data_IF_333928080848
#
_entry.id   IF_333928080848
#
_cell.length_a   1.000
_cell.length_b   1.000
_cell.length_c   1.000
_cell.angle_alpha   90.00
_cell.angle_beta   90.00
_cell.angle_gamma   90.00
#
_symmetry.space_group_name_H-M   'P 1'
#
loop_
_entity.id
_entity.type
_entity.pdbx_description
1 polymer ?
#
# COMPACT_ATOMS: atom_id res chain seq x y z
N UNK A 1 2.32 12.70 -2.56
CA UNK A 1 1.92 11.21 -2.53
C UNK A 1 1.49 10.92 -0.79
N UNK A 2 0.52 9.83 -1.04
CA UNK A 2 0.12 9.46 0.25
C UNK A 2 0.54 8.06 1.01
N UNK A 3 0.84 7.96 1.92
CA UNK A 3 1.77 6.45 2.71
C UNK A 3 0.48 6.60 3.76
N UNK A 4 -0.24 5.33 3.66
CA UNK A 4 -1.04 5.24 4.69
C UNK A 4 -0.78 3.44 5.32
N UNK A 5 -1.20 3.64 6.37
CA UNK A 5 -1.54 2.71 7.15
C UNK A 5 -2.41 2.15 7.93
N UNK A 6 -3.41 1.42 8.18
CA UNK A 6 -4.23 1.03 8.93
C UNK A 6 -4.13 1.33 10.49
N UNK A 7 -4.99 1.44 11.57
CA UNK A 7 -4.50 0.97 12.95
C UNK A 7 -4.28 0.18 13.23
N UNK A 8 -5.43 -1.06 12.66
CA UNK A 8 -6.03 -2.10 12.96
C UNK A 8 -5.64 -3.00 11.59
N UNK A 9 -4.92 -4.43 11.81
CA UNK A 9 -5.41 -5.03 10.66
C UNK A 9 -6.58 -5.82 10.21
N UNK A 10 -6.71 -6.21 8.99
CA UNK A 10 -7.84 -6.65 8.36
C UNK A 10 -8.36 -7.76 8.83
N UNK A 11 -7.90 -8.81 9.67
CA UNK A 11 -8.04 -10.18 9.89
C UNK A 11 -8.93 -9.52 12.03
N UNK A 12 -8.92 -8.37 12.41
CA UNK A 12 -9.75 -8.08 13.40
C UNK A 12 -8.56 -8.44 15.01
N UNK A 13 -7.68 -9.15 14.48
CA UNK A 13 -7.05 -9.42 15.98
C UNK A 13 -6.32 -8.72 16.01
N UNK A 14 -6.26 -7.44 17.37
CA UNK A 14 -5.69 -6.95 17.70
C UNK A 14 -3.86 -7.25 18.44
N UNK A 15 -3.41 -7.49 17.77
CA UNK A 15 -1.77 -8.54 19.04
C UNK A 15 -0.53 -7.37 18.39
N UNK A 16 0.15 -8.17 19.34
CA UNK A 16 1.64 -6.96 19.81
C UNK A 16 2.55 -6.88 18.29
N UNK A 17 2.01 -7.05 17.34
CA UNK A 17 2.46 -6.48 15.96
C UNK A 17 2.43 -5.23 15.37
N UNK A 18 0.91 -4.66 16.10
CA UNK A 18 0.77 -3.39 15.77
C UNK A 18 1.98 -2.46 16.56
N UNK A 19 2.54 -2.77 17.68
CA UNK A 19 3.93 -1.99 18.14
C UNK A 19 4.56 -1.24 16.86
N UNK A 20 4.55 -2.50 15.77
CA UNK A 20 5.76 -2.36 14.61
C UNK A 20 5.00 -1.05 13.84
N UNK A 21 3.47 -1.11 13.54
CA UNK A 21 2.61 -0.42 13.08
C UNK A 21 2.82 1.07 13.61
N UNK A 22 2.72 1.18 15.41
CA UNK A 22 3.13 2.62 15.65
C UNK A 22 4.47 3.10 15.48
N UNK A 23 5.67 1.93 15.93
CA UNK A 23 7.25 2.24 15.49
C UNK A 23 7.16 3.13 14.02
N UNK A 24 6.76 2.25 12.58
CA UNK A 24 6.88 2.16 11.25
C UNK A 24 6.72 3.73 10.58
N UNK A 25 5.15 4.39 11.14
CA UNK A 25 5.24 5.87 11.36
C UNK A 25 6.56 6.89 11.61
N UNK A 26 6.57 6.54 13.18
CA UNK A 26 7.73 6.82 13.59
C UNK A 26 8.79 7.33 13.11
N UNK A 27 9.17 6.04 12.38
CA UNK A 27 10.83 5.92 11.96
C UNK A 27 10.77 6.52 10.42
N UNK A 28 9.70 6.47 9.69
CA UNK A 28 9.42 7.01 8.54
C UNK A 28 9.63 8.30 8.85
N UNK A 29 8.84 9.00 9.78
CA UNK A 29 8.90 10.38 9.96
C UNK A 29 10.31 10.96 10.16
N UNK A 30 10.53 10.00 10.96
CA UNK A 30 12.14 10.51 11.66
C UNK A 30 12.95 10.49 10.31
N UNK A 31 13.34 9.98 9.43
CA UNK A 31 13.76 9.49 8.12
C UNK A 31 13.65 10.35 7.14
N UNK A 32 12.36 10.79 6.79
CA UNK A 32 11.94 11.69 5.86
C UNK A 32 11.65 12.85 5.93
N UNK A 33 12.13 13.63 7.46
CA UNK A 33 12.57 14.87 8.30
C UNK A 33 14.31 15.07 7.56
N UNK A 34 15.27 13.39 7.99
CA UNK A 34 16.16 13.85 7.63
C UNK A 34 16.96 14.00 6.66
N UNK A 35 15.94 13.62 5.75
CA UNK A 35 16.51 13.47 4.44
C UNK A 35 15.60 14.71 3.34
N UNK A 36 15.81 15.85 2.96
CA UNK A 36 15.24 17.38 3.03
C UNK A 36 14.83 17.45 1.08
N UNK A 37 15.21 16.30 0.37
CA UNK A 37 15.06 16.82 -1.18
C UNK A 37 13.93 16.19 -1.72
N UNK A 38 12.91 16.49 -0.75
CA UNK A 38 11.56 16.15 -1.77
C UNK A 38 10.76 17.30 -2.44
N UNK A 39 10.63 16.71 -3.83
CA UNK A 39 9.90 17.49 -4.79
C UNK A 39 8.79 17.59 -4.81
N UNK A 40 7.93 16.99 -3.84
CA UNK A 40 6.76 16.88 -4.03
C UNK A 40 6.34 16.70 -2.18
N UNK A 41 4.75 17.36 -1.74
CA UNK A 41 4.39 17.24 -0.24
C UNK A 41 4.33 15.62 -0.29
N UNK A 42 4.85 14.80 0.97
CA UNK A 42 4.43 13.94 1.33
C UNK A 42 3.24 13.35 2.75
N UNK A 43 1.66 13.03 2.35
CA UNK A 43 1.16 12.82 3.37
C UNK A 43 0.78 11.58 4.27
N UNK A 44 1.45 11.57 5.22
CA UNK A 44 1.01 10.49 6.27
C UNK A 44 0.18 10.13 6.83
N UNK A 45 -1.25 9.33 6.56
CA UNK A 45 -2.37 8.78 6.70
C UNK A 45 -2.27 7.65 7.80
N UNK A 46 -2.84 7.42 9.42
CA UNK A 46 -3.35 5.97 10.02
C UNK A 46 -4.49 6.20 10.09
N UNK A 47 -5.09 5.40 9.40
CA UNK A 47 -6.68 5.01 9.48
C UNK A 47 -7.04 4.27 10.78
N UNK A 48 -7.98 5.03 11.41
CA UNK A 48 -8.85 3.90 12.03
C UNK A 48 -10.00 3.41 11.18
N UNK A 49 -10.61 2.27 11.46
CA UNK A 49 -11.63 1.15 10.93
C UNK A 49 -11.53 0.47 9.44
N UNK A 50 -9.93 1.33 9.12
CA UNK A 50 -9.57 0.83 7.78
C UNK A 50 -10.21 1.39 6.73
N UNK A 51 -10.33 0.83 5.55
CA UNK A 51 -11.05 1.86 4.36
C UNK A 51 -12.39 2.50 4.75
N UNK A 52 -13.16 2.33 5.87
CA UNK A 52 -14.13 3.42 6.31
C UNK A 52 -13.59 4.66 6.74
N UNK A 53 -12.03 4.12 7.16
CA UNK A 53 -11.94 5.83 8.08
C UNK A 53 -10.73 6.38 6.67
N UNK A 54 -10.33 5.61 5.89
CA UNK A 54 -9.92 6.21 4.18
C UNK A 54 -10.38 7.02 3.87
N UNK A 55 -11.81 6.18 3.61
CA UNK A 55 -13.05 6.99 2.66
C UNK A 55 -13.37 8.31 3.55
N UNK A 56 -13.79 8.56 5.07
CA UNK A 56 -13.56 9.69 5.39
C UNK A 56 -13.01 10.81 5.28
N UNK A 57 -11.35 10.71 5.74
CA UNK A 57 -10.45 11.27 4.92
C UNK A 57 -10.39 11.67 3.63
N UNK A 58 -10.50 10.80 2.33
CA UNK A 58 -10.85 11.45 1.21
C UNK A 58 -11.80 12.05 0.85
N UNK A 59 -12.68 11.96 1.23
CA UNK A 59 -14.02 12.69 1.22
C UNK A 59 -14.15 14.22 2.00
N UNK A 60 -13.28 14.19 3.31
CA UNK A 60 -12.95 15.65 3.96
C UNK A 60 -11.85 16.21 3.52
N UNK A 61 -11.16 15.36 2.62
CA UNK A 61 -9.96 16.12 1.48
C UNK A 61 -10.27 16.84 0.55
N UNK A 62 -11.46 16.36 -0.47
CA UNK A 62 -11.87 16.62 -1.22
C UNK A 62 -13.10 17.48 -1.49
N UNK A 63 -13.72 17.91 -0.18
CA UNK A 63 -14.78 18.90 0.62
C UNK A 63 -16.04 18.12 -0.49
N UNK A 64 -16.05 16.45 -0.47
CA UNK A 64 -17.12 15.62 -1.22
C UNK A 64 -17.52 14.74 -0.12
N UNK A 65 -19.26 14.91 0.30
CA UNK A 65 -19.46 13.86 1.67
C UNK A 65 -20.40 12.91 0.72
N UNK A 66 -20.29 11.54 0.23
CA UNK A 66 -20.62 10.62 -0.39
C UNK A 66 -21.34 9.60 0.53
N UNK A 67 -20.57 9.17 1.34
CA UNK A 67 -20.51 7.66 2.04
C UNK A 67 -21.74 8.08 3.23
N UNK A 68 -22.07 9.22 3.61
CA UNK A 68 -22.96 9.39 5.44
C UNK A 68 -22.32 9.36 6.00
N UNK A 69 -20.44 9.23 6.01
CA UNK A 69 -19.43 9.00 6.88
C UNK A 69 -19.64 10.16 7.78
N UNK A 70 -19.71 10.69 9.07
CA UNK A 70 -19.03 12.13 9.72
C UNK A 70 -17.38 12.03 9.45
N UNK A 71 -16.86 12.92 8.72
CA UNK A 71 -15.42 13.30 8.75
C UNK A 71 -15.72 14.80 9.21
N UNK A 72 -14.65 15.10 10.56
CA UNK A 72 -14.26 16.31 11.14
C UNK A 72 -13.24 17.19 9.22
N UNK A 73 -13.36 18.27 9.34
CA UNK A 73 -12.56 19.23 8.47
C UNK A 73 -11.45 19.27 8.47
N UNK A 74 -10.80 19.19 7.10
CA UNK A 74 -8.92 19.17 7.42
C UNK A 74 -8.81 20.35 7.11
N UNK A 75 -7.99 21.26 7.96
CA UNK A 75 -7.44 22.77 7.64
C UNK A 75 -6.23 22.60 6.99
N UNK A 76 -5.45 21.61 6.05
CA UNK A 76 -4.82 21.58 5.52
C UNK A 76 -4.65 20.61 4.40
N UNK A 77 -4.92 21.39 3.02
CA UNK A 77 -4.46 19.89 1.54
C UNK A 77 -3.15 19.89 0.96
N UNK A 78 -2.93 19.47 0.66
CA UNK A 78 -1.60 19.63 -0.26
C UNK A 78 -1.75 18.53 -2.01
N UNK A 79 -2.66 19.68 -2.67
CA UNK A 79 -3.08 19.72 -3.81
C UNK A 79 -3.56 18.91 -4.00
N UNK A 80 -3.21 17.84 -6.08
CA UNK A 80 -3.80 16.56 -6.24
C UNK A 80 -2.94 15.56 -5.76
N UNK A 81 -3.66 14.72 -5.34
CA UNK A 81 -3.09 13.19 -5.31
C UNK A 81 -2.65 12.31 -6.35
N UNK A 82 -1.27 12.20 -6.03
CA UNK A 82 -0.50 11.67 -7.74
C UNK A 82 -0.60 9.88 -7.34
N UNK A 83 0.04 9.36 -6.42
CA UNK A 83 0.20 8.18 -5.84
C UNK A 83 -0.23 7.79 -4.38
N UNK A 84 -0.96 6.78 -4.32
CA UNK A 84 -1.58 5.89 -2.76
C UNK A 84 -0.54 5.14 -2.78
N UNK A 85 0.32 4.44 -1.24
CA UNK A 85 0.78 3.64 -0.81
C UNK A 85 -0.12 3.11 0.52
N UNK A 86 -0.58 1.74 0.20
CA UNK A 86 -1.29 1.67 1.84
C UNK A 86 -0.12 0.07 2.03
N UNK A 87 0.34 0.30 3.29
CA UNK A 87 0.69 -0.61 4.09
C UNK A 87 0.07 -1.32 5.01
N UNK A 88 -0.51 -2.73 4.44
CA UNK A 88 -1.07 -3.55 4.85
C UNK A 88 0.09 -4.83 5.60
N UNK A 89 -0.03 -5.28 7.13
CA UNK A 89 0.16 -6.71 7.74
C UNK A 89 -0.46 -7.32 8.54
N UNK A 90 -1.36 -8.40 7.44
CA UNK A 90 -2.18 -9.22 7.73
C UNK A 90 -1.17 -10.58 8.79
N UNK A 91 -2.39 -10.83 9.75
CA UNK A 91 -1.64 -11.86 10.75
C UNK A 91 -1.22 -11.46 11.66
N UNK A 92 -0.40 -12.21 12.44
CA UNK A 92 0.80 -12.34 13.72
C UNK A 92 1.81 -12.91 13.31
N UNK A 93 2.18 -14.19 12.44
CA UNK A 93 2.78 -14.89 12.47
C UNK A 93 4.07 -14.16 11.13
N UNK A 94 4.99 -15.23 10.98
CA UNK A 94 6.47 -14.32 10.17
C UNK A 94 5.76 -14.38 8.60
N UNK A 95 6.52 -13.37 8.23
CA UNK A 95 5.78 -13.10 6.77
C UNK A 95 7.30 -13.66 5.99
N UNK A 96 6.44 -14.36 4.72
CA UNK A 96 7.79 -14.63 3.94
C UNK A 96 7.56 -13.78 2.87
N UNK A 97 6.81 -13.75 2.47
CA UNK A 97 7.28 -11.94 1.03
C UNK A 97 6.42 -11.51 1.31
N UNK A 98 6.53 -10.11 0.68
CA UNK A 98 5.70 -8.70 0.07
C UNK A 98 4.58 -8.95 -1.16
N UNK A 99 3.66 -8.78 -0.44
CA UNK A 99 2.80 -9.08 -1.90
C UNK A 99 2.45 -7.59 -2.19
N UNK A 100 2.39 -7.69 -4.10
CA UNK A 100 1.77 -6.50 -3.97
C UNK A 100 0.71 -6.16 -4.95
N UNK A 101 -0.19 -5.38 -4.26
CA UNK A 101 -1.55 -5.36 -5.03
C UNK A 101 -1.69 -3.69 -5.54
N UNK A 102 -2.22 -4.08 -7.19
CA UNK A 102 -2.48 -2.52 -7.54
C UNK A 102 -3.37 -3.48 -8.93
N UNK A 103 -3.66 -2.34 -9.46
CA UNK A 103 -4.91 -2.35 -10.73
C UNK A 103 -6.37 -2.10 -9.95
N UNK A 104 -6.63 -1.19 -9.53
CA UNK A 104 -8.34 -1.09 -9.43
C UNK A 104 -8.99 -0.75 -10.42
N UNK A 105 -10.20 -1.30 -10.94
CA UNK A 105 -10.85 -0.41 -12.20
C UNK A 105 -10.13 -0.15 -13.16
N UNK A 106 -9.45 -1.23 -13.53
CA UNK A 106 -8.58 -0.67 -14.71
C UNK A 106 -7.19 0.00 -14.60
N UNK A 107 -7.72 0.80 -13.71
CA UNK A 107 -6.33 1.71 -13.64
C UNK A 107 -4.96 1.38 -13.65
N UNK A 108 -3.94 1.43 -14.36
CA UNK A 108 -2.73 0.84 -14.30
C UNK A 108 -1.79 2.12 -12.85
N UNK A 109 -1.19 1.35 -12.30
CA UNK A 109 0.09 2.17 -11.33
C UNK A 109 1.10 2.96 -12.24
N UNK A 110 1.55 3.78 -11.56
CA UNK A 110 2.85 4.21 -12.07
C UNK A 110 3.99 3.20 -11.71
N UNK A 111 4.20 2.31 -13.07
CA UNK A 111 5.67 1.07 -13.03
C UNK A 111 7.04 1.65 -12.42
N UNK A 112 7.15 2.84 -12.70
CA UNK A 112 8.34 3.51 -11.48
C UNK A 112 8.05 3.01 -10.21
N UNK A 113 6.43 3.61 -9.82
CA UNK A 113 6.54 3.05 -8.37
C UNK A 113 6.64 1.90 -7.97
N UNK A 114 6.33 0.97 -8.56
CA UNK A 114 6.12 -0.25 -8.75
C UNK A 114 7.91 -1.17 -8.62
N UNK A 115 8.28 -0.33 -9.37
CA UNK A 115 9.77 -0.74 -9.95
C UNK A 115 10.54 -0.43 -8.58
N UNK A 116 10.76 0.93 -8.48
CA UNK A 116 11.16 1.23 -6.90
C UNK A 116 10.77 0.07 -5.88
N UNK A 117 9.75 0.19 -5.67
CA UNK A 117 9.44 -0.76 -4.17
C UNK A 117 9.96 -2.13 -4.94
N UNK A 118 9.69 -3.12 -5.45
CA UNK A 118 10.73 -4.07 -6.25
C UNK A 118 12.41 -3.71 -6.23
N UNK A 119 13.00 -3.01 -6.38
CA UNK A 119 14.17 -2.31 -6.01
C UNK A 119 14.92 -2.26 -4.63
N UNK A 120 14.08 -1.66 -4.15
CA UNK A 120 14.39 -0.98 -2.66
C UNK A 120 14.06 -2.68 -1.51
N UNK A 121 13.31 -3.73 -2.18
CA UNK A 121 12.60 -4.72 -1.57
C UNK A 121 14.15 -5.89 -1.83
N UNK A 122 14.51 -5.38 -2.54
CA UNK A 122 15.88 -6.24 -3.17
C UNK A 122 16.93 -6.27 -3.00
N UNK A 123 17.20 -4.94 -2.90
CA UNK A 123 18.40 -3.91 -2.14
C UNK A 123 18.81 -3.86 -0.69
N UNK A 124 17.42 -3.42 0.24
CA UNK A 124 17.58 -3.53 1.49
C UNK A 124 17.45 -4.89 2.29
N UNK A 125 16.91 -5.76 1.80
CA UNK A 125 16.62 -7.39 2.87
C UNK A 125 16.44 -8.24 1.91
N UNK A 126 16.66 -8.53 -0.04
CA UNK A 126 16.46 -9.93 0.15
C UNK A 126 14.79 -10.28 -0.01
N UNK A 127 14.02 -9.37 0.53
CA UNK A 127 12.82 -9.22 0.57
C UNK A 127 11.49 -10.29 -0.52
N UNK A 128 11.50 -12.03 -0.40
CA UNK A 128 11.18 -12.36 -1.65
C UNK A 128 9.63 -11.30 -1.94
N UNK A 129 9.24 -11.12 -3.25
CA UNK A 129 8.30 -10.17 -3.41
C UNK A 129 6.96 -11.42 -4.50
N UNK A 130 5.85 -11.30 -3.92
CA UNK A 130 5.06 -11.72 -4.95
C UNK A 130 3.81 -10.91 -5.56
N UNK A 131 3.55 -10.69 -6.46
CA UNK A 131 2.21 -10.40 -7.06
C UNK A 131 0.90 -11.35 -6.39
N UNK A 132 -0.13 -10.36 -5.68
CA UNK A 132 -1.01 -10.42 -5.09
C UNK A 132 -0.79 -11.92 -4.57
N UNK A 133 -1.41 -13.04 -4.16
CA UNK A 133 -1.91 -13.88 -3.94
C UNK A 133 -1.02 -15.20 -5.27
N UNK A 134 -0.36 -15.00 -5.64
CA UNK A 134 -0.10 -15.96 -6.65
C UNK A 134 0.09 -16.93 -5.93
N UNK A 135 1.34 -17.35 -5.29
CA UNK A 135 1.69 -18.24 -4.43
C UNK A 135 3.12 -18.54 -4.54
N UNK A 136 3.71 -17.76 -5.83
CA UNK A 136 4.78 -17.52 -6.26
C UNK A 136 5.85 -16.08 -5.86
N UNK A 137 6.81 -16.54 -5.34
CA UNK A 137 8.02 -15.77 -4.50
C UNK A 137 8.66 -15.23 -5.65
N UNK A 138 9.13 -14.33 -5.99
CA UNK A 138 10.56 -13.73 -6.94
C UNK A 138 11.48 -13.31 -6.21
N UNK A 139 12.63 -14.05 -6.27
CA UNK A 139 14.07 -13.76 -5.11
C UNK A 139 14.57 -13.01 -5.98
N UNK A 140 15.48 -12.66 -5.33
CA UNK A 140 16.92 -11.78 -6.40
C UNK A 140 17.72 -12.36 -7.06
N UNK A 141 17.62 -13.61 -7.04
CA UNK A 141 18.52 -14.77 -8.12
C UNK A 141 17.55 -15.60 -9.04
N UNK A 142 15.94 -15.23 -8.51
CA UNK A 142 15.22 -15.72 -9.78
C UNK A 142 15.41 -15.46 -11.32
N UNK A 143 15.72 -16.96 -12.22
CA UNK A 143 16.09 -16.31 -13.81
C UNK A 143 14.63 -15.88 -14.82
N UNK A 144 13.51 -16.09 -13.50
CA UNK A 144 12.22 -15.25 -14.46
C UNK A 144 11.55 -17.44 -14.97
N UNK A 145 10.57 -17.30 -14.51
CA UNK A 145 10.03 -18.48 -15.69
C UNK A 145 8.69 -17.75 -16.33
N UNK A 146 8.63 -18.19 -17.64
CA UNK A 146 8.08 -17.43 -18.98
C UNK A 146 6.72 -18.16 -18.56
N UNK A 147 6.19 -19.36 -18.38
CA UNK A 147 4.94 -19.65 -17.72
C UNK A 147 3.99 -18.81 -16.42
N UNK A 148 5.39 -19.10 -15.69
CA UNK A 148 4.50 -18.27 -13.94
C UNK A 148 4.28 -16.60 -15.21
N UNK A 149 5.33 -16.05 -16.06
CA UNK A 149 4.82 -14.67 -15.94
C UNK A 149 3.42 -14.81 -16.72
N UNK A 150 3.19 -15.67 -17.67
CA UNK A 150 2.19 -15.39 -18.84
C UNK A 150 0.83 -15.83 -17.14
N UNK A 151 0.97 -16.98 -16.74
CA UNK A 151 -0.17 -17.29 -15.46
C UNK A 151 -0.47 -15.90 -14.58
N UNK A 152 0.46 -15.17 -14.25
CA UNK A 152 0.02 -13.55 -13.54
C UNK A 152 -0.31 -12.63 -14.46
N UNK A 153 0.07 -12.69 -15.65
CA UNK A 153 -0.87 -11.97 -17.22
C UNK A 153 -2.13 -12.17 -16.86
N UNK A 154 -2.51 -13.32 -17.30
CA UNK A 154 -3.85 -13.54 -17.53
C UNK A 154 -4.69 -13.49 -15.65
N UNK A 155 -4.45 -14.19 -14.67
CA UNK A 155 -4.58 -13.89 -13.72
C UNK A 155 -4.84 -12.22 -12.96
N UNK A 156 -4.26 -11.25 -13.56
CA UNK A 156 -4.38 -9.81 -13.29
C UNK A 156 -5.36 -9.22 -14.08
N UNK A 157 -5.09 -10.24 -15.50
CA UNK A 157 -6.27 -9.58 -16.45
C UNK A 157 -7.78 -9.99 -16.08
N UNK A 158 -7.78 -10.87 -15.19
CA UNK A 158 -9.12 -11.39 -14.43
C UNK A 158 -9.55 -10.27 -13.79
N UNK A 159 -8.46 -10.21 -12.64
CA UNK A 159 -8.96 -9.48 -11.58
C UNK A 159 -9.29 -7.89 -12.05
N UNK A 160 -8.73 -7.41 -13.16
CA UNK A 160 -8.97 -6.02 -13.12
C UNK A 160 -10.51 -6.01 -14.13
N UNK A 161 -10.52 -7.16 -15.16
CA UNK A 161 -12.08 -7.09 -15.62
C UNK A 161 -13.26 -7.34 -14.64
N UNK A 162 -12.94 -7.79 -13.24
CA UNK A 162 -13.41 -8.24 -12.44
C UNK A 162 -14.11 -7.16 -11.35
N UNK A 163 -13.43 -5.85 -11.33
CA UNK A 163 -13.41 -4.76 -10.31
C UNK A 163 -12.91 -4.70 -9.66
N UNK A 164 -12.68 -5.92 -8.90
CA UNK A 164 -12.60 -6.46 -7.32
C UNK A 164 -11.66 -5.51 -6.50
N UNK A 165 -12.16 -4.28 -5.77
CA UNK A 165 -11.26 -4.01 -4.57
C UNK A 165 -10.30 -5.39 -4.05
N UNK A 166 -9.10 -4.97 -4.13
CA UNK A 166 -8.34 -5.44 -3.22
C UNK A 166 -6.91 -4.49 -3.14
N UNK A 167 -7.95 -3.81 -1.58
CA UNK A 167 -7.32 -2.73 -1.19
C UNK A 167 -7.35 -2.66 0.10
#
# INVERSE_FOLDING_TARGET
LVLSAPWRSKDGVTSKIIELSMWTPRLIIINLIYYTYWSKDIIILISDGGEAGVQAWLESYHDHKQSGIEASPLFLRSGAIQAAINLDFPGTSNYKALGLFFGLNGQLPNLDLINTVVRVCRMSSNIPIMLRDSGRCYTHHDFGDYQSSFYNLITFMKYQALGHPTG
#
